data_IF_206681592914
#
_entry.id   IF_206681592914
#
_cell.length_a   1.000
_cell.length_b   1.000
_cell.length_c   1.000
_cell.angle_alpha   90.00
_cell.angle_beta   90.00
_cell.angle_gamma   90.00
#
_symmetry.space_group_name_H-M   'P 1'
#
loop_
_entity.id
_entity.type
_entity.pdbx_description
1 polymer ?
#
# COMPACT_ATOMS: atom_id res chain seq x y z
N UNK A 1 25.17 -2.75 -22.80
CA UNK A 1 23.87 -2.39 -22.09
C UNK A 1 23.68 -1.87 -21.09
N UNK A 2 23.58 0.03 -20.88
CA UNK A 2 23.54 0.54 -19.42
C UNK A 2 21.99 -0.04 -18.58
N UNK A 3 22.68 0.06 -17.47
CA UNK A 3 21.55 -0.93 -16.70
C UNK A 3 21.14 0.51 -15.96
N UNK A 4 19.91 0.86 -16.50
CA UNK A 4 19.19 2.53 -16.03
C UNK A 4 18.75 2.24 -14.95
N UNK A 5 18.84 3.32 -13.60
CA UNK A 5 18.68 2.73 -12.31
C UNK A 5 17.28 2.62 -12.33
N UNK A 6 16.13 2.13 -12.08
CA UNK A 6 14.48 1.92 -11.63
C UNK A 6 14.44 2.78 -10.77
N UNK A 7 13.33 3.96 -11.20
CA UNK A 7 13.34 4.75 -9.78
C UNK A 7 12.05 4.26 -8.91
N UNK A 8 11.88 4.57 -7.47
CA UNK A 8 11.47 3.85 -6.56
C UNK A 8 10.25 5.40 -6.29
N UNK A 9 8.60 5.04 -6.44
CA UNK A 9 7.53 5.65 -5.82
C UNK A 9 7.55 4.73 -4.55
N UNK A 10 7.18 5.29 -3.36
CA UNK A 10 7.22 4.38 -2.42
C UNK A 10 5.93 5.44 -1.55
N UNK A 11 5.24 4.83 -1.47
CA UNK A 11 3.52 5.33 -0.66
C UNK A 11 3.54 4.89 0.84
N UNK A 12 3.44 5.98 1.79
CA UNK A 12 3.52 5.21 3.31
C UNK A 12 2.97 6.40 4.61
N UNK A 13 2.77 5.74 5.24
CA UNK A 13 1.55 6.64 6.25
C UNK A 13 3.05 7.84 6.95
N UNK A 14 2.30 9.00 7.26
CA UNK A 14 3.53 9.87 8.21
C UNK A 14 3.75 9.37 9.23
N UNK A 15 2.96 8.83 10.18
CA UNK A 15 2.92 8.18 11.64
C UNK A 15 3.82 6.97 11.75
N UNK A 16 4.03 6.24 10.63
CA UNK A 16 5.25 5.21 10.30
C UNK A 16 6.29 5.38 9.67
N UNK A 17 6.99 6.51 9.23
CA UNK A 17 8.12 6.96 8.74
C UNK A 17 8.94 5.95 8.90
N UNK A 18 9.29 5.26 9.85
CA UNK A 18 10.20 3.64 9.82
C UNK A 18 9.92 2.85 8.95
N UNK A 19 8.57 2.47 8.82
CA UNK A 19 8.48 1.05 7.89
C UNK A 19 8.52 1.87 6.28
N UNK A 20 8.71 2.81 5.70
CA UNK A 20 8.46 3.43 4.23
C UNK A 20 10.04 3.57 4.31
N UNK A 21 10.82 3.92 5.33
CA UNK A 21 12.35 3.95 5.37
C UNK A 21 13.31 3.27 5.27
N UNK A 22 12.72 2.44 6.54
CA UNK A 22 13.62 0.59 6.13
C UNK A 22 13.22 -0.21 5.26
N UNK A 23 12.12 -0.33 4.53
CA UNK A 23 11.82 -1.36 3.48
C UNK A 23 12.64 -0.40 2.19
N UNK A 24 13.13 0.97 2.40
CA UNK A 24 13.35 1.36 1.09
C UNK A 24 14.96 0.78 1.33
N UNK A 25 15.44 1.28 2.40
CA UNK A 25 17.16 0.96 2.84
C UNK A 25 17.33 -0.62 2.14
N UNK A 26 16.29 -1.52 2.62
CA UNK A 26 16.54 -2.97 2.24
C UNK A 26 16.44 -3.21 0.97
N UNK A 27 15.33 -2.36 0.12
CA UNK A 27 15.72 -2.44 -1.65
C UNK A 27 16.43 -1.49 -2.04
N UNK A 28 16.90 -0.29 -1.58
CA UNK A 28 17.90 0.64 -2.15
C UNK A 28 19.25 0.67 -1.25
N UNK A 29 19.68 -0.22 -0.62
CA UNK A 29 20.96 0.02 0.51
C UNK A 29 22.28 0.41 -0.17
N UNK A 30 22.65 0.88 -1.16
CA UNK A 30 23.31 1.30 -1.41
C UNK A 30 22.77 3.22 -1.78
N UNK A 31 21.53 3.38 -1.73
CA UNK A 31 21.19 4.83 -1.95
C UNK A 31 21.52 5.44 -3.55
N UNK A 32 21.71 4.25 -4.41
CA UNK A 32 22.00 4.35 -6.00
C UNK A 32 20.66 4.57 -6.97
N UNK A 33 19.14 4.49 -6.59
CA UNK A 33 17.84 4.70 -6.99
C UNK A 33 17.63 5.97 -6.54
N UNK A 34 16.78 6.49 -7.84
CA UNK A 34 16.19 7.98 -7.54
C UNK A 34 14.87 7.39 -6.78
N UNK A 35 14.47 8.00 -5.64
CA UNK A 35 13.52 8.02 -4.86
C UNK A 35 12.63 9.23 -4.67
N UNK A 36 11.12 8.96 -4.72
CA UNK A 36 9.87 9.83 -5.10
C UNK A 36 8.90 9.29 -3.52
N UNK A 37 8.68 10.20 -2.49
CA UNK A 37 7.69 9.90 -1.46
C UNK A 37 6.67 10.19 -1.53
N UNK A 38 5.34 9.21 -0.99
CA UNK A 38 4.03 10.11 -1.37
C UNK A 38 3.74 9.86 -0.08
N UNK A 39 3.80 10.38 0.58
CA UNK A 39 2.85 10.51 2.18
C UNK A 39 1.50 10.87 2.43
N UNK A 40 0.89 9.68 2.97
CA UNK A 40 -0.76 9.56 3.27
C UNK A 40 -1.21 9.91 4.55
N UNK A 41 -2.03 10.25 4.86
CA UNK A 41 -2.70 10.32 6.13
C UNK A 41 -3.53 9.11 6.34
N UNK A 42 -3.18 8.34 7.32
CA UNK A 42 -4.02 7.03 7.55
C UNK A 42 -4.95 7.19 8.71
N UNK A 43 -4.32 8.10 9.68
CA UNK A 43 -5.39 8.13 10.91
C UNK A 43 -5.68 9.34 11.73
N UNK A 44 -5.75 10.28 11.17
CA UNK A 44 -5.91 11.62 11.38
C UNK A 44 -7.05 12.28 11.13
N UNK A 45 -8.25 12.47 11.34
CA UNK A 45 -9.92 12.80 10.80
C UNK A 45 -9.38 14.27 10.25
N UNK A 46 -10.13 14.41 8.98
CA UNK A 46 -11.21 13.46 8.26
C UNK A 46 -10.04 13.05 6.91
N UNK A 47 -10.19 11.30 7.18
CA UNK A 47 -9.06 10.77 6.37
C UNK A 47 -9.38 10.89 4.97
N UNK A 48 -8.92 10.41 3.68
CA UNK A 48 -8.96 10.59 2.54
C UNK A 48 -9.90 9.16 2.06
N UNK A 49 -11.40 9.31 1.36
CA UNK A 49 -12.07 8.43 0.85
C UNK A 49 -11.20 7.63 -0.57
N UNK A 50 -11.58 6.24 0.02
CA UNK A 50 -10.32 4.75 -0.64
C UNK A 50 -10.63 5.60 -2.14
N UNK A 51 -12.13 5.95 -2.58
CA UNK A 51 -12.18 6.00 -3.83
C UNK A 51 -11.22 7.14 -4.53
N UNK A 52 -11.01 8.87 -3.57
CA UNK A 52 -10.52 9.53 -4.21
C UNK A 52 -8.87 8.69 -4.43
N UNK A 53 -8.59 7.82 -3.15
CA UNK A 53 -7.29 7.29 -3.67
C UNK A 53 -7.01 6.49 -4.43
N UNK A 54 -8.09 5.63 -5.05
CA UNK A 54 -7.89 5.29 -6.04
C UNK A 54 -7.65 5.60 -7.18
N UNK A 55 -8.74 6.90 -7.88
CA UNK A 55 -8.61 7.74 -8.67
C UNK A 55 -7.19 8.56 -8.63
N UNK A 56 -6.68 8.92 -7.71
CA UNK A 56 -5.13 9.66 -7.40
C UNK A 56 -3.95 8.20 -7.93
N UNK A 57 -4.02 6.91 -8.12
CA UNK A 57 -3.36 6.18 -8.72
C UNK A 57 -3.42 6.05 -10.21
N UNK A 58 -4.74 5.92 -10.31
CA UNK A 58 -5.25 6.05 -12.19
C UNK A 58 -4.49 7.59 -12.52
N UNK A 59 -4.62 8.52 -11.58
CA UNK A 59 -3.47 9.59 -12.21
C UNK A 59 -2.23 9.59 -12.65
N UNK A 60 -1.61 8.87 -11.29
CA UNK A 60 0.02 8.53 -11.02
C UNK A 60 0.19 7.23 -12.68
N UNK A 61 -1.02 6.31 -12.96
CA UNK A 61 -0.44 5.39 -13.75
C UNK A 61 -0.57 6.39 -15.26
N UNK A 62 -1.30 7.09 -15.36
CA UNK A 62 -1.38 8.22 -16.40
C UNK A 62 0.11 8.58 -16.59
N UNK A 63 0.84 9.32 -15.33
CA UNK A 63 1.99 10.02 -15.88
C UNK A 63 3.13 8.87 -15.79
N UNK A 64 3.34 7.63 -15.53
CA UNK A 64 3.70 6.26 -15.59
C UNK A 64 3.79 5.82 -16.83
N UNK A 65 3.09 6.10 -17.68
CA UNK A 65 2.76 5.72 -18.96
C UNK A 65 3.60 6.66 -19.78
N UNK A 66 3.84 8.21 -19.57
CA UNK A 66 4.36 8.80 -20.58
C UNK A 66 5.81 9.15 -20.30
N UNK A 67 6.71 8.19 -19.02
CA UNK A 67 8.02 7.78 -18.50
C UNK A 67 8.85 6.52 -19.05
N UNK A 68 10.22 7.27 -19.67
CA UNK A 68 10.86 5.96 -20.40
C UNK A 68 11.06 4.86 -19.14
N UNK A 69 11.32 5.28 -17.93
CA UNK A 69 12.02 4.50 -16.87
C UNK A 69 11.07 3.38 -16.61
N UNK A 70 11.66 2.46 -16.70
CA UNK A 70 10.73 1.16 -15.23
C UNK A 70 10.69 1.61 -13.86
N UNK A 71 9.73 1.64 -13.33
CA UNK A 71 9.73 2.29 -12.10
C UNK A 71 9.00 1.44 -10.94
N UNK A 72 9.26 1.00 -9.89
CA UNK A 72 8.87 0.22 -8.81
C UNK A 72 8.20 1.14 -8.21
N UNK A 73 7.12 0.61 -8.17
CA UNK A 73 5.68 1.30 -6.99
C UNK A 73 6.10 0.23 -5.94
N UNK A 74 5.85 1.23 -4.40
CA UNK A 74 5.76 0.78 -3.50
C UNK A 74 5.13 0.83 -2.34
N UNK A 75 3.77 -0.08 -1.98
CA UNK A 75 2.76 0.52 -0.52
C UNK A 75 3.40 0.00 0.46
N UNK A 76 3.52 0.75 1.07
CA UNK A 76 3.84 0.43 2.66
C UNK A 76 2.67 0.48 3.37
N UNK A 77 2.64 0.02 5.16
CA UNK A 77 1.88 0.28 5.89
C UNK A 77 0.86 -0.46 6.03
N UNK A 78 -0.24 -1.02 6.64
CA UNK A 78 -1.03 -2.25 7.10
C UNK A 78 -0.33 -3.41 7.24
N UNK A 79 -1.04 -4.61 7.55
CA UNK A 79 -2.90 -4.52 7.69
C UNK A 79 -3.31 -4.26 8.79
N UNK A 80 -4.17 -4.86 9.29
CA UNK A 80 -5.40 -4.29 10.08
C UNK A 80 -4.06 -4.63 11.82
N UNK A 81 -4.24 -3.72 12.27
CA UNK A 81 -3.66 -3.13 13.74
C UNK A 81 -4.31 -2.30 14.19
N UNK A 82 -3.72 -1.63 15.74
CA UNK A 82 -4.90 -0.60 15.96
C UNK A 82 -4.30 0.27 16.99
N UNK A 83 -2.95 0.97 16.69
CA UNK A 83 -2.05 1.79 17.78
C UNK A 83 -2.72 2.47 18.79
N UNK A 84 -2.62 2.92 20.10
CA UNK A 84 -2.81 3.58 20.89
C UNK A 84 -5.02 3.54 20.77
N UNK A 85 -5.10 2.23 20.99
CA UNK A 85 -6.38 1.84 21.28
C UNK A 85 -6.60 0.60 22.39
N UNK A 86 -7.55 0.57 22.61
CA UNK A 86 -8.02 -0.57 23.47
C UNK A 86 -7.88 -2.00 22.77
N UNK A 87 -7.92 -1.69 21.10
CA UNK A 87 -7.92 -3.36 20.58
C UNK A 87 -6.28 -3.16 20.15
N UNK A 88 -5.50 -2.75 20.87
CA UNK A 88 -3.94 -3.30 20.00
C UNK A 88 -3.53 -4.42 19.79
N UNK A 89 -3.81 -5.49 20.65
CA UNK A 89 -3.75 -6.77 20.91
C UNK A 89 -4.33 -7.33 19.95
N UNK A 90 -5.44 -6.94 19.48
CA UNK A 90 -6.61 -7.44 18.30
C UNK A 90 -5.89 -7.12 17.01
N UNK A 91 -5.99 -8.45 15.82
CA UNK A 91 -6.16 -7.99 14.42
C UNK A 91 -6.76 -8.48 13.65
N UNK A 92 -7.65 -8.04 12.58
CA UNK A 92 -8.70 -8.66 11.96
C UNK A 92 -8.24 -9.53 10.97
N UNK A 93 -7.45 -10.78 10.90
CA UNK A 93 -7.27 -11.54 9.99
C UNK A 93 -8.09 -11.72 8.34
N UNK A 94 -9.56 -11.73 9.51
CA UNK A 94 -10.84 -11.82 8.18
C UNK A 94 -10.94 -10.70 7.55
N UNK A 95 -11.00 -9.53 7.55
CA UNK A 95 -10.80 -8.17 7.04
C UNK A 95 -9.31 -8.56 6.36
N UNK A 96 -8.39 -8.74 6.85
CA UNK A 96 -6.71 -8.54 5.97
C UNK A 96 -6.75 -9.81 4.72
N UNK A 97 -7.62 -11.01 5.47
CA UNK A 97 -7.74 -12.35 4.20
C UNK A 97 -8.53 -11.68 2.90
N UNK A 98 -9.70 -11.27 3.17
CA UNK A 98 -10.86 -10.66 2.24
C UNK A 98 -10.33 -9.51 1.13
N UNK A 99 -9.15 -8.92 1.69
CA UNK A 99 -8.35 -7.69 0.90
C UNK A 99 -7.53 -8.57 0.11
N UNK A 100 -6.79 -9.45 0.51
CA UNK A 100 -5.47 -9.70 -0.41
C UNK A 100 -6.40 -11.29 -1.35
N UNK A 101 -7.37 -11.87 -1.18
CA UNK A 101 -8.14 -12.43 -2.10
C UNK A 101 -8.77 -11.70 -3.12
N UNK A 102 -9.06 -10.45 -2.62
CA UNK A 102 -9.74 -9.13 -3.58
C UNK A 102 -8.54 -8.64 -4.78
N UNK A 103 -7.49 -8.92 -4.38
CA UNK A 103 -6.43 -8.10 -4.89
C UNK A 103 -5.55 -9.93 -5.33
N UNK A 104 -5.77 -10.78 -5.34
CA UNK A 104 -4.73 -12.23 -6.03
C UNK A 104 -5.75 -12.49 -7.02
N UNK A 105 -7.25 -12.42 -6.48
CA UNK A 105 -8.30 -12.30 -7.95
C UNK A 105 -8.35 -11.30 -8.78
N UNK A 106 -8.03 -9.80 -9.13
CA UNK A 106 -8.00 -9.44 -9.78
C UNK A 106 -8.80 -8.50 -9.75
N UNK A 107 -9.32 -7.63 -8.26
CA UNK A 107 -10.58 -7.04 -8.02
C UNK A 107 -9.66 -6.27 -7.54
N UNK A 108 -9.09 -5.06 -7.71
CA UNK A 108 -8.60 -4.45 -7.09
C UNK A 108 -9.10 -2.82 -6.97
N UNK A 109 -10.10 -2.61 -7.76
CA UNK A 109 -11.18 -1.50 -7.68
C UNK A 109 -11.66 -1.97 -6.76
N UNK A 110 -12.45 -3.06 -6.24
CA UNK A 110 -13.03 -3.37 -4.80
C UNK A 110 -12.36 -2.47 -3.83
N UNK A 111 -10.99 -2.52 -3.30
CA UNK A 111 -10.79 -1.22 -2.40
C UNK A 111 -11.31 -0.59 -2.15
N UNK A 112 -11.54 0.13 -3.79
CA UNK A 112 -12.33 2.00 -3.58
C UNK A 112 -14.16 1.98 -3.00
N UNK A 113 -14.26 0.54 -3.04
CA UNK A 113 -15.86 0.20 -2.23
C UNK A 113 -16.04 0.64 -0.91
N UNK A 114 -14.56 0.70 -0.21
CA UNK A 114 -14.59 0.80 1.10
C UNK A 114 -14.80 2.35 1.44
N UNK A 115 -15.39 2.27 2.37
CA UNK A 115 -15.64 3.88 3.53
C UNK A 115 -14.22 4.38 4.34
N UNK A 116 -13.40 5.25 5.03
CA UNK A 116 -12.75 5.55 5.80
C UNK A 116 -13.09 4.87 7.25
N UNK A 117 -14.12 5.19 7.66
CA UNK A 117 -15.19 4.07 8.67
C UNK A 117 -14.89 2.97 8.98
N UNK A 118 -14.99 2.28 7.52
CA UNK A 118 -14.84 0.97 7.44
C UNK A 118 -13.52 0.27 7.89
N UNK A 119 -11.95 1.20 7.16
CA UNK A 119 -10.56 0.79 7.09
C UNK A 119 -10.74 1.58 8.48
N UNK A 120 -10.98 2.20 9.40
CA UNK A 120 -10.53 2.19 10.98
C UNK A 120 -11.06 1.47 12.11
N UNK A 121 -12.61 1.13 11.60
CA UNK A 121 -12.64 0.21 12.51
C UNK A 121 -12.35 -1.71 12.41
N UNK A 122 -11.48 -1.71 11.25
CA UNK A 122 -10.73 -2.80 10.86
C UNK A 122 -9.17 -2.49 10.80
N UNK A 123 -8.85 -1.53 11.50
CA UNK A 123 -7.37 -1.10 11.72
C UNK A 123 -6.76 -0.72 10.42
N UNK A 124 -7.36 -0.67 9.80
CA UNK A 124 -6.40 -0.75 8.27
C UNK A 124 -6.77 0.82 7.31
N UNK A 125 -5.96 1.85 8.81
CA UNK A 125 -6.39 3.13 7.94
C UNK A 125 -4.73 3.38 7.19
N UNK A 126 -3.88 2.44 7.05
CA UNK A 126 -2.82 2.37 5.82
C UNK A 126 -3.51 1.73 4.90
N UNK A 127 -4.52 1.35 4.51
CA UNK A 127 -4.86 0.64 3.44
C UNK A 127 -4.69 1.41 2.47
N UNK A 128 -4.92 2.33 2.05
CA UNK A 128 -4.81 3.30 1.91
C UNK A 128 -3.72 3.55 0.29
N UNK A 129 -2.87 3.39 1.21
CA UNK A 129 -1.32 3.09 -0.10
C UNK A 129 -1.99 2.01 -0.94
N UNK A 130 -2.50 0.82 -0.05
CA UNK A 130 -2.43 -0.04 -0.95
C UNK A 130 -3.57 0.29 -2.26
N UNK A 131 -4.78 0.92 -1.96
CA UNK A 131 -5.91 1.55 -2.60
C UNK A 131 -5.31 2.40 -4.32
N UNK A 132 -4.35 2.99 -3.60
CA UNK A 132 -3.32 3.86 -4.52
C UNK A 132 -2.98 3.30 -5.35
N UNK A 133 -2.18 2.36 -4.59
CA UNK A 133 -1.22 1.02 -5.83
C UNK A 133 -2.26 0.16 -6.47
N UNK A 134 -3.18 -0.04 -6.02
CA UNK A 134 -4.44 -0.73 -6.98
C UNK A 134 -4.83 0.08 -7.95
N UNK A 135 -5.18 1.40 -7.66
CA UNK A 135 -5.23 2.28 -8.83
C UNK A 135 -4.64 2.24 -9.75
N UNK A 136 -3.01 2.39 -9.54
CA UNK A 136 -2.09 2.24 -10.35
C UNK A 136 -2.13 1.01 -11.62
N UNK A 137 -2.46 -0.12 -10.58
CA UNK A 137 -2.30 -1.29 -11.29
C UNK A 137 -3.35 -1.72 -12.27
N UNK A 138 -4.74 -1.18 -11.43
CA UNK A 138 -5.81 -1.67 -12.28
C UNK A 138 -6.16 -3.05 -11.26
N UNK A 139 -7.05 -3.73 -12.36
CA UNK A 139 -7.85 -5.05 -11.75
C UNK A 139 -6.58 -6.00 -12.17
N UNK A 140 -5.10 -5.84 -12.63
CA UNK A 140 -4.22 -6.74 -13.07
C UNK A 140 -4.38 -7.76 -11.05
N UNK A 141 -4.34 -8.81 -11.69
CA UNK A 141 -3.62 -10.25 -10.60
C UNK A 141 -2.46 -9.68 -9.69
N UNK A 142 -2.27 -9.86 -8.22
CA UNK A 142 -1.43 -9.36 -7.92
C UNK A 142 -0.93 -11.53 -7.09
N UNK A 143 0.29 -11.46 -6.67
CA UNK A 143 0.51 -12.67 -6.43
C UNK A 143 0.82 -12.60 -5.29
N UNK A 144 -0.32 -13.30 -3.76
CA UNK A 144 0.15 -13.14 -2.33
C UNK A 144 1.44 -14.19 -2.45
N UNK A 145 2.62 -13.15 -1.69
CA UNK A 145 3.62 -13.89 -0.95
C UNK A 145 3.79 -14.40 -0.17
N UNK A 146 3.18 -13.58 1.42
CA UNK A 146 2.59 -14.40 2.65
C UNK A 146 1.78 -13.52 3.33
N UNK A 147 1.23 -13.89 4.31
CA UNK A 147 0.57 -13.33 5.27
C UNK A 147 0.94 -13.84 6.49
N UNK A 148 1.75 -12.88 7.43
CA UNK A 148 1.75 -13.70 9.26
C UNK A 148 1.24 -13.07 10.13
N UNK A 149 0.35 -12.86 10.55
CA UNK A 149 -0.29 -13.37 11.94
C UNK A 149 0.52 -12.90 13.09
N UNK A 150 1.11 -11.82 13.24
CA UNK A 150 2.05 -11.33 14.78
C UNK A 150 1.16 -10.59 15.80
N UNK A 151 1.53 -10.85 17.07
CA UNK A 151 0.39 -10.09 18.27
C UNK A 151 -0.46 -9.44 18.59
N UNK A 152 0.10 -7.95 17.46
CA UNK A 152 -0.61 -6.88 17.57
C UNK A 152 -1.09 -6.48 15.77
N UNK A 153 -0.42 -6.76 15.12
CA UNK A 153 -0.23 -7.05 13.42
C UNK A 153 -0.75 -8.00 12.30
N UNK A 154 -1.58 -7.79 11.80
CA UNK A 154 -1.21 -8.38 10.44
C UNK A 154 -0.06 -7.80 9.72
N UNK A 155 0.41 -8.49 8.65
CA UNK A 155 1.99 -8.51 8.09
C UNK A 155 1.41 -9.11 6.94
N UNK A 156 0.93 -8.36 5.55
CA UNK A 156 0.41 -8.41 4.11
C UNK A 156 1.69 -8.64 3.15
N UNK A 157 2.54 -9.25 2.14
CA UNK A 157 3.40 -9.31 1.06
C UNK A 157 3.03 -9.44 -0.05
N UNK A 158 2.56 -8.65 -1.17
CA UNK A 158 2.06 -8.58 -2.33
C UNK A 158 2.88 -8.49 -3.59
N UNK A 159 2.90 -8.74 -4.34
CA UNK A 159 3.39 -8.02 -5.78
C UNK A 159 2.59 -8.19 -7.36
N UNK A 160 2.72 -7.23 -8.06
CA UNK A 160 2.43 -7.31 -9.32
C UNK A 160 3.62 -7.24 -10.03
N UNK A 161 3.33 -8.03 -11.58
CA UNK A 161 3.97 -7.94 -13.16
C UNK A 161 3.28 -7.64 -13.12
N UNK A 162 3.60 -6.38 -13.85
CA UNK A 162 2.82 -5.55 -14.71
C UNK A 162 3.48 -4.53 -15.69
#
# INVERSE_FOLDING_TARGET
>A
MSIRPIPILACGCSRDCSSGTSTFRSLNPKADKKLMLLFTNGYVPPLPWPKRCYKLGQAIRQILDEVDDRVLVLATGGMSHYPGTPLYGYVDEEFDKNVLALLASGKGSKLADFTPDELMHSGNGELINWVITSGICGDAKCRVLDYIRLWHIGLGYVYWEI
#
